data_IF_339102567224
#
_entry.id   IF_339102567224
#
_cell.length_a   1.000
_cell.length_b   1.000
_cell.length_c   1.000
_cell.angle_alpha   90.00
_cell.angle_beta   90.00
_cell.angle_gamma   90.00
#
_symmetry.space_group_name_H-M   'P 1'
#
loop_
_entity.id
_entity.type
_entity.pdbx_description
1 polymer ?
#
# COMPACT_ATOMS: atom_id res chain seq x y z
N UNK A 1 -4.51 20.97 14.76
CA UNK A 1 -5.08 19.69 14.07
C UNK A 1 -4.47 18.67 12.61
N UNK A 2 -4.50 17.51 12.42
CA UNK A 2 -3.81 16.90 11.30
C UNK A 2 -4.95 16.91 10.35
N UNK A 3 -4.95 17.57 9.56
CA UNK A 3 -6.02 17.05 8.30
C UNK A 3 -6.28 15.57 8.01
N UNK A 4 -7.26 15.08 7.94
CA UNK A 4 -7.92 13.88 7.64
C UNK A 4 -7.21 13.44 5.97
N UNK A 5 -6.62 13.10 5.63
CA UNK A 5 -6.02 12.43 4.01
C UNK A 5 -7.23 12.29 3.59
N UNK A 6 -7.34 12.94 2.08
CA UNK A 6 -8.98 12.38 1.16
C UNK A 6 -8.29 11.35 0.53
N UNK A 7 -9.13 10.56 -0.52
CA UNK A 7 -9.36 9.41 -0.74
C UNK A 7 -8.79 10.21 -2.46
N UNK A 8 -8.04 9.23 -2.45
CA UNK A 8 -7.28 9.51 -4.27
C UNK A 8 -8.22 9.29 -5.26
N UNK A 9 -8.45 10.65 -6.04
CA UNK A 9 -8.89 10.47 -7.41
C UNK A 9 -8.02 9.17 -8.35
N UNK A 10 -8.65 9.14 -9.07
CA UNK A 10 -9.03 7.97 -10.21
C UNK A 10 -7.56 8.50 -10.52
N UNK A 11 -7.20 9.81 -11.37
CA UNK A 11 -5.73 9.85 -11.85
C UNK A 11 -4.63 9.67 -10.50
N UNK A 12 -4.63 10.14 -9.50
CA UNK A 12 -3.80 9.96 -8.58
C UNK A 12 -3.83 8.57 -8.41
N UNK A 13 -5.13 8.03 -8.38
CA UNK A 13 -4.90 6.15 -8.27
C UNK A 13 -4.10 5.94 -8.94
N UNK A 14 -4.43 5.71 -10.56
CA UNK A 14 -3.68 5.47 -11.34
C UNK A 14 -1.92 5.82 -11.16
N UNK A 15 -1.61 7.25 -10.85
CA UNK A 15 -0.45 7.69 -11.11
C UNK A 15 0.53 6.96 -9.63
N UNK A 16 -0.38 6.76 -8.96
CA UNK A 16 0.23 6.23 -6.84
C UNK A 16 0.51 3.99 -7.65
N UNK A 17 -0.36 3.90 -8.86
CA UNK A 17 0.18 2.12 -8.78
C UNK A 17 0.80 2.33 -10.22
N UNK A 18 1.37 3.19 -10.86
CA UNK A 18 2.24 3.27 -12.53
C UNK A 18 3.35 2.66 -11.59
N UNK A 19 4.25 2.80 -10.96
CA UNK A 19 5.64 1.70 -10.60
C UNK A 19 5.61 0.70 -10.77
N UNK A 20 4.24 -0.27 -9.73
CA UNK A 20 4.02 -1.18 -9.50
C UNK A 20 2.87 -2.10 -10.89
N UNK A 21 2.72 -1.48 -11.68
CA UNK A 21 2.04 -1.99 -13.18
C UNK A 21 3.17 -2.62 -13.72
N UNK A 22 4.44 -2.47 -13.93
CA UNK A 22 5.36 -3.28 -14.65
C UNK A 22 5.54 -4.35 -14.84
N UNK A 23 5.52 -5.34 -15.02
CA UNK A 23 5.29 -6.80 -15.07
C UNK A 23 6.42 -7.42 -13.99
N UNK A 24 5.39 -8.20 -13.21
CA UNK A 24 5.86 -9.09 -12.07
C UNK A 24 6.63 -8.04 -11.03
N UNK A 25 6.39 -6.89 -10.70
CA UNK A 25 7.14 -5.95 -10.05
C UNK A 25 5.95 -5.50 -8.44
N UNK A 26 4.58 -5.88 -8.65
CA UNK A 26 3.37 -6.36 -7.80
C UNK A 26 3.75 -7.44 -7.26
N UNK A 27 4.27 -8.55 -7.75
CA UNK A 27 4.27 -9.98 -7.54
C UNK A 27 5.56 -9.73 -6.63
N UNK A 28 6.74 -9.12 -6.67
CA UNK A 28 8.13 -8.57 -6.31
C UNK A 28 7.69 -8.25 -5.38
N UNK A 29 7.27 -7.17 -5.07
CA UNK A 29 6.87 -6.19 -3.87
C UNK A 29 6.05 -7.26 -3.00
N UNK A 30 5.01 -7.70 -3.45
CA UNK A 30 4.43 -8.73 -2.26
C UNK A 30 5.51 -9.84 -1.62
N UNK A 31 5.81 -10.81 -2.56
CA UNK A 31 6.87 -11.78 -2.06
C UNK A 31 7.44 -11.41 -0.86
N UNK A 32 8.74 -9.57 -1.42
CA UNK A 32 9.50 -9.29 -0.45
C UNK A 32 8.92 -8.69 0.82
N UNK A 33 7.60 -8.23 1.08
CA UNK A 33 6.29 -8.60 2.73
C UNK A 33 6.37 -9.51 2.87
N UNK A 34 6.15 -10.66 2.44
CA UNK A 34 5.56 -11.71 2.92
C UNK A 34 6.44 -12.49 3.65
N UNK A 35 7.75 -12.30 3.05
CA UNK A 35 9.01 -13.22 3.39
C UNK A 35 9.65 -12.21 4.80
N UNK A 36 9.80 -10.85 4.59
CA UNK A 36 10.28 -10.17 5.30
C UNK A 36 10.10 -9.22 6.62
N UNK A 37 8.44 -9.37 6.45
CA UNK A 37 7.32 -8.47 7.16
C UNK A 37 7.64 -6.70 7.61
N UNK A 38 6.68 -6.64 8.14
CA UNK A 38 6.82 -4.83 8.54
C UNK A 38 7.97 -4.18 8.84
N UNK A 39 8.48 -5.09 9.74
CA UNK A 39 9.88 -4.49 10.47
C UNK A 39 10.86 -4.24 9.90
N UNK A 40 11.13 -5.15 9.04
CA UNK A 40 12.26 -5.26 7.84
C UNK A 40 12.51 -4.14 7.65
N UNK A 41 13.52 -3.29 7.46
CA UNK A 41 14.09 -2.01 6.74
C UNK A 41 13.64 -1.84 5.20
N UNK A 42 13.74 -3.19 4.34
CA UNK A 42 14.05 -3.37 3.07
C UNK A 42 12.18 -3.16 2.46
N UNK A 43 11.56 -3.77 3.80
CA UNK A 43 9.98 -3.42 3.65
C UNK A 43 9.50 -2.34 3.94
N UNK A 44 10.37 -1.15 4.74
CA UNK A 44 10.05 -0.22 5.28
C UNK A 44 10.26 1.24 3.63
N UNK A 45 11.59 0.80 3.24
CA UNK A 45 12.11 1.26 2.28
C UNK A 45 11.20 1.21 0.98
N UNK A 46 10.50 -0.11 0.99
CA UNK A 46 9.63 -0.53 -0.19
C UNK A 46 8.11 0.40 -0.15
N UNK A 47 7.61 0.50 0.91
CA UNK A 47 6.74 1.67 1.32
C UNK A 47 6.64 2.45 1.34
N UNK A 48 7.99 3.13 1.59
CA UNK A 48 8.31 4.56 1.26
C UNK A 48 8.44 4.81 -0.25
N UNK A 49 8.84 3.86 -1.14
CA UNK A 49 8.79 3.52 -2.50
C UNK A 49 7.42 4.30 -3.10
N UNK A 50 6.54 3.23 -2.27
CA UNK A 50 5.10 3.21 -3.09
C UNK A 50 4.68 4.18 -2.88
N UNK A 51 4.77 5.01 -1.27
CA UNK A 51 3.76 5.76 -0.94
C UNK A 51 5.00 7.33 -1.49
N UNK A 52 5.82 7.89 -2.15
CA UNK A 52 6.29 8.21 -2.56
C UNK A 52 6.65 9.28 -1.36
N UNK A 53 7.72 8.88 0.18
CA UNK A 53 8.27 9.31 0.54
C UNK A 53 7.61 9.31 1.73
N UNK A 54 6.39 9.55 1.99
CA UNK A 54 4.87 9.56 3.26
C UNK A 54 4.27 9.00 3.74
N UNK A 55 5.19 7.83 4.03
CA UNK A 55 3.82 6.96 5.19
C UNK A 55 3.13 7.37 6.49
N UNK A 56 2.23 7.50 6.41
CA UNK A 56 1.16 7.64 7.26
C UNK A 56 1.29 7.09 8.98
N UNK A 57 1.41 8.27 9.62
CA UNK A 57 1.89 7.20 10.82
C UNK A 57 1.04 6.88 11.95
N UNK A 58 -0.10 6.93 11.38
CA UNK A 58 -1.12 6.33 12.20
C UNK A 58 -2.18 5.54 10.94
N UNK A 59 -3.35 4.75 11.87
CA UNK A 59 -4.19 3.76 10.91
C UNK A 59 -4.56 4.41 9.03
N UNK A 60 -4.68 3.64 8.65
CA UNK A 60 -4.81 3.49 6.97
C UNK A 60 -6.42 3.21 6.90
N UNK A 61 -7.58 4.47 6.55
CA UNK A 61 -8.56 3.98 6.02
C UNK A 61 -8.59 3.39 4.59
N UNK A 62 -9.97 2.28 4.40
CA UNK A 62 -9.94 1.69 3.16
C UNK A 62 -11.26 1.27 3.20
N UNK A 63 -11.39 1.61 1.78
CA UNK A 63 -13.16 1.03 1.46
C UNK A 63 -12.93 -0.27 0.71
N UNK A 64 -12.24 -1.13 0.87
CA UNK A 64 -11.72 -2.64 0.93
C UNK A 64 -12.58 -3.27 1.59
N UNK A 65 -13.57 -4.36 1.08
CA UNK A 65 -14.22 -5.45 1.40
C UNK A 65 -13.81 -5.77 2.66
N UNK A 66 -14.72 -5.81 4.17
CA UNK A 66 -14.12 -6.70 4.97
C UNK A 66 -13.25 -6.08 5.97
N UNK A 67 -12.60 -4.92 5.65
CA UNK A 67 -11.67 -4.23 6.20
C UNK A 67 -11.46 -2.39 6.65
N UNK A 68 -12.07 -1.76 7.13
CA UNK A 68 -12.33 -0.46 6.82
C UNK A 68 -11.14 0.70 7.32
N UNK A 69 -10.43 0.20 7.99
CA UNK A 69 -9.00 0.29 8.84
C UNK A 69 -7.92 -0.78 9.09
N UNK A 70 -6.62 -0.52 8.51
CA UNK A 70 -5.30 -1.02 8.43
C UNK A 70 -4.54 -0.47 9.54
N UNK A 71 -4.13 -0.96 10.54
CA UNK A 71 -2.93 -0.29 11.32
C UNK A 71 -2.08 0.40 11.08
N UNK A 72 -0.94 0.12 10.03
CA UNK A 72 -0.41 0.66 9.03
C UNK A 72 -0.45 0.63 7.88
N UNK A 73 0.66 1.19 6.59
CA UNK A 73 0.53 1.32 5.20
C UNK A 73 1.23 -0.09 5.23
N UNK A 74 2.04 -0.74 5.64
CA UNK A 74 2.51 -2.46 5.23
C UNK A 74 1.41 -3.27 5.84
N UNK A 75 0.85 -2.71 6.26
CA UNK A 75 -0.19 -4.14 6.80
C UNK A 75 -1.64 -3.70 5.56
N UNK A 76 -1.39 -2.69 5.43
CA UNK A 76 -2.96 -2.23 4.16
C UNK A 76 -2.19 -3.20 3.05
N UNK A 77 -0.91 -2.79 2.47
CA UNK A 77 -0.26 -3.52 1.51
C UNK A 77 0.09 -4.99 1.34
N UNK A 78 0.05 -5.35 2.93
CA UNK A 78 0.32 -7.08 2.77
C UNK A 78 -1.47 -7.80 2.55
N UNK A 79 -2.27 -7.00 2.74
CA UNK A 79 -3.40 -7.33 2.73
C UNK A 79 -3.89 -7.75 1.62
N UNK A 80 -3.77 -6.70 0.68
CA UNK A 80 -4.17 -6.17 -0.99
C UNK A 80 -3.10 -7.69 -1.92
N UNK A 81 -1.69 -8.15 -1.18
CA UNK A 81 -0.93 -8.98 -1.56
C UNK A 81 -1.32 -10.55 -1.34
N UNK A 82 -2.27 -10.46 -0.05
CA UNK A 82 -2.38 -12.04 0.23
C UNK A 82 -3.83 -12.40 -0.82
N UNK A 83 -4.53 -10.98 -0.74
CA UNK A 83 -5.91 -11.32 -2.06
C UNK A 83 -5.55 -11.23 -3.28
N UNK A 84 -4.25 -10.98 -4.09
CA UNK A 84 -4.03 -10.53 -4.91
C UNK A 84 -5.02 -9.63 -5.82
N UNK A 85 -5.22 -8.39 -4.73
CA UNK A 85 -5.93 -7.43 -5.05
C UNK A 85 -5.13 -6.06 -5.20
N UNK A 86 -3.82 -6.46 -6.07
CA UNK A 86 -2.71 -5.18 -6.55
C UNK A 86 -3.25 -3.83 -6.64
N UNK A 87 -4.00 -3.69 -7.32
CA UNK A 87 -4.64 -2.45 -8.06
C UNK A 87 -6.12 -2.34 -7.79
N UNK A 88 -6.78 -3.04 -6.93
CA UNK A 88 -8.18 -2.68 -6.84
C UNK A 88 -8.29 -1.41 -6.41
N UNK A 89 -9.27 -0.50 -7.39
CA UNK A 89 -9.86 0.89 -6.86
C UNK A 89 -11.52 0.07 -6.67
N UNK A 90 -12.17 0.68 -5.05
CA UNK A 90 -13.19 0.26 -4.70
C UNK A 90 -14.34 1.45 -5.23
#
# INVERSE_FOLDING_TARGET
AQQPGTPLSDQEYHQFFMSLRAAGRASTACLLRMLYGCQNPLVQRLDEYENHGAIPKGPICSELPGNPFFPNFCTFSLYRCTRKWYFIKV
#
